data_IF_675985072069
#
_entry.id   IF_675985072069
#
_cell.length_a   1.000
_cell.length_b   1.000
_cell.length_c   1.000
_cell.angle_alpha   90.00
_cell.angle_beta   90.00
_cell.angle_gamma   90.00
#
_symmetry.space_group_name_H-M   'P 1'
#
loop_
_entity.id
_entity.type
_entity.pdbx_description
1 polymer ?
#
# COMPACT_ATOMS: atom_id res chain seq x y z
N UNK A 1 -10.45 16.17 5.31
CA UNK A 1 -12.46 15.73 4.83
C UNK A 1 -13.01 15.14 5.83
N UNK A 2 -13.49 15.76 6.34
CA UNK A 2 -14.99 15.18 7.65
C UNK A 2 -15.78 14.49 6.62
N UNK A 3 -15.75 13.05 7.34
CA UNK A 3 -17.09 12.10 6.79
C UNK A 3 -18.45 13.08 7.51
N UNK A 4 -19.75 12.91 6.70
CA UNK A 4 -20.65 13.03 7.92
C UNK A 4 -21.27 11.53 8.47
N UNK A 5 -20.77 11.46 10.00
CA UNK A 5 -20.68 10.35 10.02
C UNK A 5 -22.57 10.21 11.02
N UNK A 6 -23.30 11.34 10.29
CA UNK A 6 -24.72 11.00 10.71
C UNK A 6 -25.17 10.27 9.19
N UNK A 7 -24.63 10.05 7.87
CA UNK A 7 -25.14 9.80 6.83
C UNK A 7 -25.75 8.25 7.31
N UNK A 8 -26.76 7.68 7.00
CA UNK A 8 -27.08 6.26 6.66
C UNK A 8 -26.45 5.03 6.40
N UNK A 9 -26.01 4.23 6.51
CA UNK A 9 -24.81 3.82 6.11
C UNK A 9 -25.83 2.35 5.88
N UNK A 10 -25.84 2.18 4.48
CA UNK A 10 -27.38 1.47 4.01
C UNK A 10 -26.83 -0.02 3.59
N UNK A 11 -25.77 0.01 3.73
CA UNK A 11 -25.31 -1.35 3.38
C UNK A 11 -24.48 -1.82 4.38
N UNK A 12 -24.88 -3.37 5.44
CA UNK A 12 -23.97 -3.71 6.45
C UNK A 12 -23.31 -4.66 6.15
N UNK A 13 -21.65 -4.19 6.50
CA UNK A 13 -20.35 -4.57 6.05
C UNK A 13 -20.72 -6.49 6.54
N UNK A 14 -20.07 -6.93 6.37
CA UNK A 14 -20.24 -8.53 6.93
C UNK A 14 -19.16 -8.58 8.39
N UNK A 15 -19.82 -9.44 9.14
CA UNK A 15 -18.83 -9.65 10.44
C UNK A 15 -17.63 -10.30 9.71
N UNK A 16 -16.31 -9.79 10.63
CA UNK A 16 -14.92 -9.94 9.71
C UNK A 16 -14.75 -8.90 9.00
N UNK A 17 -15.41 -7.94 8.14
CA UNK A 17 -14.95 -7.04 7.04
C UNK A 17 -13.58 -6.35 6.89
N UNK A 18 -12.99 -6.28 6.28
CA UNK A 18 -11.66 -6.00 6.24
C UNK A 18 -11.37 -4.36 5.01
N UNK A 19 -10.84 -3.60 5.58
CA UNK A 19 -10.18 -2.41 4.70
C UNK A 19 -9.02 -2.77 4.32
N UNK A 20 -9.11 -3.18 2.92
CA UNK A 20 -7.74 -3.65 2.50
C UNK A 20 -7.07 -2.60 1.84
N UNK A 21 -7.40 -1.83 1.89
CA UNK A 21 -6.22 -0.30 1.44
C UNK A 21 -6.94 1.15 2.16
N UNK A 22 -5.87 1.34 2.79
CA UNK A 22 -6.17 2.95 3.21
C UNK A 22 -4.65 3.33 3.52
N UNK A 23 -4.60 4.81 3.78
CA UNK A 23 -3.55 5.56 4.63
C UNK A 23 -4.15 6.53 5.81
N UNK A 24 -3.19 6.27 6.29
CA UNK A 24 -2.54 7.58 7.30
C UNK A 24 -1.74 8.43 7.29
N UNK A 25 -2.17 9.97 7.70
CA UNK A 25 -1.42 10.88 7.51
C UNK A 25 -0.86 11.87 8.77
N UNK A 26 -0.16 11.71 9.80
CA UNK A 26 0.35 12.04 10.81
C UNK A 26 1.05 13.92 10.79
N UNK A 27 0.99 14.82 11.49
CA UNK A 27 1.24 15.85 11.92
C UNK A 27 2.71 15.76 11.20
N UNK A 28 3.32 17.07 10.44
CA UNK A 28 4.16 17.11 9.40
C UNK A 28 5.53 16.92 9.71
N UNK A 29 5.41 18.06 11.35
CA UNK A 29 6.33 17.92 12.21
C UNK A 29 7.08 16.66 13.13
N UNK A 30 6.05 15.99 13.19
CA UNK A 30 6.33 14.50 13.39
C UNK A 30 7.13 13.37 12.31
N UNK A 31 6.13 13.97 11.45
CA UNK A 31 6.53 12.70 10.38
C UNK A 31 6.58 13.28 8.69
N UNK A 32 8.01 13.67 8.73
CA UNK A 32 8.88 14.08 7.48
C UNK A 32 8.24 13.87 6.13
N UNK A 33 8.46 14.28 5.06
CA UNK A 33 7.93 13.59 3.99
C UNK A 33 8.82 13.13 3.14
N UNK A 34 9.44 12.04 2.28
CA UNK A 34 10.30 11.26 2.15
C UNK A 34 11.03 12.58 0.76
N UNK A 35 10.52 13.56 0.17
CA UNK A 35 11.14 14.13 -0.96
C UNK A 35 10.27 15.77 -0.82
N UNK A 36 11.22 16.64 -1.42
CA UNK A 36 10.15 17.68 -1.75
C UNK A 36 9.56 18.03 -2.79
N UNK A 37 9.64 16.85 -3.58
CA UNK A 37 8.64 16.48 -4.75
C UNK A 37 7.70 16.15 -4.80
N UNK A 38 6.99 16.37 -3.89
CA UNK A 38 5.62 15.60 -3.55
C UNK A 38 4.27 15.81 -4.98
N UNK A 39 3.71 14.54 -5.09
CA UNK A 39 2.84 14.34 -6.12
C UNK A 39 1.42 15.47 -5.69
N UNK A 40 1.52 15.31 -4.57
CA UNK A 40 0.46 16.51 -4.02
C UNK A 40 0.69 16.21 -3.00
N UNK A 41 -0.25 17.09 -2.21
CA UNK A 41 -0.27 17.92 -0.62
C UNK A 41 -0.70 16.98 0.10
N UNK A 42 0.10 16.10 0.63
CA UNK A 42 -0.47 15.55 1.71
C UNK A 42 -1.27 16.36 2.75
N UNK A 43 -2.74 15.49 3.53
CA UNK A 43 -3.42 16.13 4.43
C UNK A 43 -3.15 15.42 5.54
N UNK A 44 -3.50 16.05 6.65
CA UNK A 44 -3.50 15.67 7.97
C UNK A 44 -4.88 14.98 7.94
N UNK A 45 -4.71 13.57 8.08
CA UNK A 45 -5.53 12.45 7.85
C UNK A 45 -4.85 11.60 9.41
N UNK A 46 -5.48 11.38 10.46
CA UNK A 46 -4.81 10.60 11.95
C UNK A 46 -5.66 9.01 11.95
N UNK A 47 -4.77 8.27 12.59
CA UNK A 47 -5.46 7.42 12.22
C UNK A 47 -6.93 7.35 13.40
N UNK A 48 -6.93 8.28 14.69
CA UNK A 48 -8.23 8.47 15.20
C UNK A 48 -9.35 9.01 14.53
N UNK A 49 -9.59 9.19 12.87
CA UNK A 49 -10.67 9.93 12.08
C UNK A 49 -10.65 8.58 11.34
N UNK A 50 -10.00 8.24 10.79
CA UNK A 50 -10.56 6.67 10.02
C UNK A 50 -10.56 5.52 10.79
N UNK A 51 -10.56 5.57 12.17
CA UNK A 51 -10.95 4.50 13.41
C UNK A 51 -12.86 4.79 13.68
N UNK A 52 -13.23 5.87 13.44
CA UNK A 52 -14.13 7.04 13.52
C UNK A 52 -15.00 5.83 12.57
N UNK A 53 -14.70 6.17 11.49
CA UNK A 53 -15.05 6.39 10.02
C UNK A 53 -15.52 4.35 9.74
N UNK A 54 -14.51 3.57 10.31
CA UNK A 54 -14.08 2.55 10.09
C UNK A 54 -15.54 1.50 10.80
N UNK A 55 -15.27 2.87 12.36
CA UNK A 55 -16.67 1.99 13.24
C UNK A 55 -18.12 1.96 12.70
N UNK A 56 -18.38 3.06 12.18
CA UNK A 56 -19.51 3.68 11.42
C UNK A 56 -19.79 2.67 10.36
N UNK A 57 -18.63 2.08 9.45
CA UNK A 57 -19.25 1.37 8.23
C UNK A 57 -19.15 -0.01 8.53
N UNK A 58 -19.09 -0.50 9.78
CA UNK A 58 -18.79 -2.14 10.54
C UNK A 58 -17.86 -2.82 9.91
N UNK A 59 -16.19 -2.00 9.87
CA UNK A 59 -14.91 -2.68 9.25
C UNK A 59 -14.13 -2.86 10.82
N UNK A 60 -13.65 -4.33 10.85
CA UNK A 60 -13.16 -4.62 12.06
C UNK A 60 -11.41 -5.46 11.75
N UNK A 61 -11.04 -4.87 10.64
CA UNK A 61 -9.64 -5.05 10.23
C UNK A 61 -9.23 -4.00 9.15
N UNK A 62 -8.13 -4.34 9.04
CA UNK A 62 -7.75 -3.11 8.45
C UNK A 62 -5.94 -3.81 8.14
N UNK A 63 -5.57 -3.50 6.26
CA UNK A 63 -4.48 -3.20 5.91
C UNK A 63 -4.15 -2.04 6.10
N UNK A 64 -3.33 -1.62 6.36
CA UNK A 64 -2.46 -0.19 6.29
C UNK A 64 -1.15 -0.72 5.06
N UNK A 65 -1.32 0.54 4.41
CA UNK A 65 -0.23 0.85 3.29
C UNK A 65 0.20 1.98 3.15
N UNK A 66 1.73 1.98 2.93
CA UNK A 66 2.70 3.09 3.07
C UNK A 66 2.40 4.09 1.72
N UNK A 67 1.89 4.82 1.69
CA UNK A 67 1.68 5.82 0.51
C UNK A 67 2.92 6.41 0.54
N UNK A 68 2.97 7.22 -1.11
CA UNK A 68 4.36 7.74 -1.58
C UNK A 68 4.91 9.29 -0.74
N UNK A 69 4.31 9.88 0.01
CA UNK A 69 4.66 11.26 0.32
C UNK A 69 5.94 10.92 1.95
N UNK A 70 5.65 9.94 2.66
CA UNK A 70 7.03 9.34 3.18
C UNK A 70 8.03 8.44 2.47
N UNK A 71 7.95 8.42 1.60
CA UNK A 71 8.83 7.16 0.81
C UNK A 71 8.87 6.05 1.53
N UNK A 72 9.89 5.88 1.91
CA UNK A 72 10.28 4.62 2.97
C UNK A 72 10.19 4.72 4.17
N UNK A 73 10.04 6.01 4.59
CA UNK A 73 9.69 6.08 5.91
C UNK A 73 8.55 5.71 6.38
N UNK A 74 8.47 4.12 6.95
CA UNK A 74 7.23 3.86 7.57
C UNK A 74 6.83 3.94 8.76
N UNK A 75 7.55 4.75 9.49
CA UNK A 75 7.07 5.27 10.66
C UNK A 75 5.04 5.95 11.08
N UNK A 76 4.91 6.48 10.15
CA UNK A 76 3.84 7.02 10.70
C UNK A 76 3.01 5.79 10.53
N UNK A 77 3.04 4.80 9.36
CA UNK A 77 1.80 3.36 9.59
C UNK A 77 2.34 3.00 10.54
N UNK A 78 3.63 2.20 10.88
CA UNK A 78 3.90 1.60 11.66
C UNK A 78 3.46 1.82 13.57
N UNK A 79 3.75 3.20 13.79
CA UNK A 79 2.81 3.77 14.73
C UNK A 79 1.46 3.57 15.07
N UNK A 80 0.11 3.73 13.50
CA UNK A 80 -0.66 3.82 13.70
C UNK A 80 -1.21 2.05 13.83
N UNK A 81 -0.26 1.24 13.00
CA UNK A 81 -0.52 -0.32 13.52
C UNK A 81 -0.34 -1.03 14.85
N UNK A 82 0.54 -0.26 15.03
CA UNK A 82 1.33 -0.56 17.09
C UNK A 82 -0.21 0.08 17.66
N UNK A 83 -0.95 0.91 17.80
CA UNK A 83 -1.79 1.48 18.23
C UNK A 83 -2.96 0.35 18.38
N UNK A 84 -3.76 0.15 17.25
CA UNK A 84 -4.18 -0.79 16.87
C UNK A 84 -4.36 -1.92 17.02
N UNK A 85 -2.77 -2.67 17.18
CA UNK A 85 -2.22 -4.28 17.88
C UNK A 85 -2.73 -5.00 16.17
N UNK A 86 -1.86 -6.22 16.53
CA UNK A 86 -1.25 -7.32 15.36
C UNK A 86 -2.90 -7.93 15.39
N UNK A 87 -3.99 -7.90 16.15
CA UNK A 87 -5.05 -9.00 15.89
C UNK A 87 -6.14 -8.22 14.90
N UNK A 88 -6.10 -6.90 14.17
CA UNK A 88 -6.94 -6.03 13.81
C UNK A 88 -5.85 -5.86 12.54
N UNK A 89 -5.00 -5.14 12.69
CA UNK A 89 -3.85 -4.86 11.39
C UNK A 89 -3.07 -5.78 10.84
N UNK A 90 -2.98 -5.49 9.52
CA UNK A 90 -1.43 -5.67 8.65
C UNK A 90 -0.79 -4.67 7.87
N UNK A 91 0.19 -4.45 7.34
CA UNK A 91 0.96 -3.64 6.91
C UNK A 91 1.47 -3.82 5.61
N UNK A 92 1.65 -2.98 4.72
CA UNK A 92 1.92 -2.77 3.16
C UNK A 92 3.31 -2.05 3.39
N UNK A 93 4.07 -1.92 3.48
CA UNK A 93 5.51 -1.17 3.56
C UNK A 93 6.30 -1.37 2.23
N UNK A 94 7.03 0.17 2.18
CA UNK A 94 7.58 0.49 1.00
C UNK A 94 9.17 0.17 1.62
N UNK A 95 10.35 -0.39 1.35
CA UNK A 95 11.42 -0.27 1.65
C UNK A 95 12.68 -0.80 0.19
N UNK A 96 13.55 -0.28 0.85
CA UNK A 96 14.46 -0.73 -0.09
C UNK A 96 15.16 -2.23 0.17
N UNK A 97 15.49 -2.91 -1.23
CA UNK A 97 15.80 -4.27 -1.37
C UNK A 97 17.10 -4.53 -0.81
N UNK A 98 18.12 -4.06 -0.55
CA UNK A 98 18.92 -4.28 0.66
C UNK A 98 18.52 -3.96 2.51
N UNK A 99 17.15 -3.72 2.17
CA UNK A 99 16.69 -3.63 3.98
C UNK A 99 17.75 -4.53 5.07
N UNK A 100 18.11 -4.16 6.00
CA UNK A 100 18.28 -5.64 6.93
C UNK A 100 17.36 -6.17 7.27
N UNK A 101 17.72 -7.60 7.49
CA UNK A 101 16.86 -8.50 7.92
C UNK A 101 16.29 -8.42 9.61
N UNK A 102 16.98 -7.62 10.07
CA UNK A 102 16.51 -7.43 11.58
C UNK A 102 15.29 -6.42 11.34
N UNK A 103 15.51 -5.50 10.17
CA UNK A 103 14.37 -4.53 9.95
C UNK A 103 13.20 -5.13 9.71
N UNK A 104 13.31 -6.36 8.99
CA UNK A 104 12.31 -6.98 8.28
C UNK A 104 11.58 -7.60 9.48
N UNK A 105 12.60 -8.46 10.28
CA UNK A 105 11.52 -9.25 11.71
C UNK A 105 10.65 -8.65 12.55
N UNK A 106 11.67 -7.11 12.89
CA UNK A 106 10.79 -5.84 13.38
C UNK A 106 9.20 -5.68 12.54
N UNK A 107 9.12 -5.52 11.66
CA UNK A 107 8.00 -5.01 10.87
C UNK A 107 7.35 -6.42 10.88
N UNK A 108 7.73 -7.45 10.56
CA UNK A 108 7.11 -8.96 10.47
C UNK A 108 6.41 -9.22 11.80
N UNK A 109 7.18 -8.66 12.99
CA UNK A 109 6.59 -8.73 14.91
C UNK A 109 5.03 -7.76 15.00
N UNK A 110 5.41 -7.17 13.86
CA UNK A 110 4.36 -5.50 14.14
C UNK A 110 2.64 -6.15 12.99
N UNK A 111 3.32 -6.94 12.24
CA UNK A 111 1.91 -7.14 11.37
C UNK A 111 2.36 -7.09 9.60
N UNK A 112 3.68 -6.40 9.47
CA UNK A 112 3.92 -6.64 8.36
C UNK A 112 3.39 -7.68 7.56
N UNK A 113 2.97 -7.84 5.96
CA UNK A 113 2.51 -9.16 5.24
C UNK A 113 3.42 -8.62 4.23
N UNK A 114 3.40 -7.55 3.50
CA UNK A 114 3.76 -7.04 2.23
C UNK A 114 4.69 -5.76 1.81
N UNK A 115 5.23 -5.68 0.61
CA UNK A 115 5.94 -4.48 0.28
C UNK A 115 5.10 -4.00 -1.10
N UNK A 116 5.23 -2.69 -0.97
CA UNK A 116 4.48 -2.08 -2.23
C UNK A 116 5.61 -1.65 -2.89
N UNK A 117 5.72 -2.24 -4.21
CA UNK A 117 5.91 -1.69 -5.69
C UNK A 117 5.42 -0.73 -6.25
N UNK A 118 5.56 0.32 -5.82
CA UNK A 118 5.03 1.48 -6.17
C UNK A 118 5.62 2.64 -6.98
N UNK A 119 5.13 3.00 -8.09
CA UNK A 119 5.50 3.92 -9.03
C UNK A 119 4.59 5.04 -9.54
N UNK A 120 4.56 5.93 -9.68
CA UNK A 120 3.76 7.39 -10.34
C UNK A 120 2.67 6.75 -11.10
N UNK A 121 1.50 6.32 -10.81
CA UNK A 121 0.25 6.03 -11.62
C UNK A 121 0.46 6.86 -13.16
N UNK A 122 0.89 8.29 -12.92
CA UNK A 122 0.67 9.75 -14.27
C UNK A 122 2.22 9.69 -14.76
N UNK A 123 2.84 8.90 -14.42
CA UNK A 123 4.16 8.90 -15.16
C UNK A 123 4.13 8.21 -16.29
N UNK A 124 4.51 9.28 -17.28
CA UNK A 124 4.30 8.88 -19.03
C UNK A 124 5.49 7.68 -18.93
N UNK A 125 4.78 7.51 -20.76
CA UNK A 125 5.66 6.38 -21.00
C UNK A 125 7.18 6.09 -20.69
N UNK A 126 7.71 5.39 -20.21
CA UNK A 126 9.22 5.52 -20.46
C UNK A 126 9.67 4.05 -20.87
N UNK A 127 10.14 3.94 -22.40
CA UNK A 127 10.40 2.94 -22.59
C UNK A 127 11.64 2.26 -21.75
N UNK A 128 11.91 1.06 -21.70
CA UNK A 128 12.47 0.33 -20.88
C UNK A 128 12.15 0.36 -19.56
N UNK A 129 11.52 0.44 -19.12
CA UNK A 129 11.38 1.07 -17.04
C UNK A 129 10.86 -0.37 -16.73
N UNK A 130 10.27 -0.93 -17.17
CA UNK A 130 9.68 -2.22 -16.79
C UNK A 130 11.27 -3.36 -16.97
N UNK A 131 11.57 -3.36 -17.34
CA UNK A 131 13.26 -4.30 -17.21
C UNK A 131 14.15 -3.62 -16.49
N UNK A 132 14.42 -2.08 -16.16
CA UNK A 132 14.61 -1.86 -15.31
C UNK A 132 14.43 -1.55 -14.01
N UNK A 133 13.37 -1.73 -13.68
CA UNK A 133 12.82 -2.27 -12.46
C UNK A 133 12.89 -3.83 -12.11
N UNK A 134 12.63 -4.40 -12.81
CA UNK A 134 12.72 -5.76 -12.64
C UNK A 134 14.16 -6.55 -11.57
N UNK A 135 15.34 -6.05 -11.72
CA UNK A 135 16.13 -6.47 -10.61
C UNK A 135 15.78 -6.67 -9.72
N UNK A 136 14.88 -5.60 -9.29
CA UNK A 136 14.72 -4.81 -7.24
C UNK A 136 13.21 -5.79 -7.57
N UNK A 137 12.25 -5.77 -7.85
CA UNK A 137 11.24 -6.65 -7.60
C UNK A 137 11.66 -7.95 -7.44
N UNK A 138 12.47 -8.37 -8.62
CA UNK A 138 12.88 -10.20 -7.77
C UNK A 138 13.63 -10.04 -6.67
N UNK A 139 14.26 -9.12 -6.55
CA UNK A 139 14.94 -9.33 -5.06
C UNK A 139 14.12 -9.36 -3.91
N UNK A 140 13.14 -8.08 -3.79
CA UNK A 140 11.79 -7.77 -2.89
C UNK A 140 11.28 -9.04 -3.04
N UNK A 141 10.65 -9.80 -3.70
CA UNK A 141 10.05 -10.82 -4.15
C UNK A 141 10.66 -12.12 -3.32
N UNK A 142 11.87 -12.14 -3.58
CA UNK A 142 12.81 -13.05 -2.66
C UNK A 142 13.20 -13.11 -1.57
N UNK A 143 13.04 -12.08 -0.23
CA UNK A 143 12.98 -11.71 0.90
C UNK A 143 11.12 -12.04 1.02
N UNK A 144 10.23 -11.38 0.35
CA UNK A 144 9.55 -11.73 0.53
C UNK A 144 8.23 -13.13 1.14
N UNK A 145 9.50 -13.99 -0.11
CA UNK A 145 9.22 -15.44 -0.33
C UNK A 145 9.74 -16.17 1.22
N UNK A 146 10.78 -15.40 1.79
CA UNK A 146 11.62 -16.00 3.28
C UNK A 146 10.57 -15.98 4.37
N UNK A 147 9.79 -14.66 4.30
CA UNK A 147 9.03 -13.75 5.31
C UNK A 147 7.41 -14.32 5.18
N UNK A 148 7.44 -15.30 4.07
CA UNK A 148 5.70 -15.40 3.64
C UNK A 148 4.76 -14.56 3.32
N UNK A 149 5.25 -13.22 3.01
CA UNK A 149 4.93 -12.11 2.72
C UNK A 149 4.77 -11.98 0.99
N UNK A 150 3.56 -10.85 1.14
CA UNK A 150 3.54 -10.39 -1.17
C UNK A 150 3.77 -9.74 -1.28
N UNK A 151 3.84 -9.32 -2.74
CA UNK A 151 3.85 -8.27 -3.48
C UNK A 151 2.58 -7.38 -3.82
N UNK A 152 2.70 -5.92 -3.35
CA UNK A 152 1.30 -4.65 -3.94
C UNK A 152 1.85 -4.41 -4.85
N UNK A 153 1.39 -3.85 -5.89
CA UNK A 153 1.50 -3.12 -7.06
C UNK A 153 0.92 -1.82 -7.47
N UNK A 154 1.16 -0.80 -7.62
CA UNK A 154 0.54 0.73 -7.80
C UNK A 154 1.76 1.05 -9.12
N UNK A 155 1.82 0.67 -10.12
CA UNK A 155 2.10 1.30 -11.69
C UNK A 155 0.99 2.15 -12.14
N UNK A 156 1.52 2.94 -13.36
CA UNK A 156 0.75 3.44 -14.13
C UNK A 156 0.13 2.22 -15.46
N UNK A 157 -1.13 2.36 -15.97
CA UNK A 157 -1.48 1.43 -16.69
C UNK A 157 -0.64 0.63 -17.54
N UNK A 158 -0.03 1.85 -18.50
CA UNK A 158 0.83 1.12 -19.10
C UNK A 158 2.33 -0.18 -18.64
N UNK A 159 2.61 0.57 -17.63
CA UNK A 159 3.76 -0.50 -16.71
C UNK A 159 2.65 -1.25 -16.22
N UNK A 160 1.62 -1.39 -15.85
CA UNK A 160 1.18 -3.08 -15.58
C UNK A 160 1.06 -3.93 -16.01
N UNK A 161 0.59 -3.37 -17.66
CA UNK A 161 0.75 -4.09 -18.75
C UNK A 161 2.15 -4.83 -19.00
N UNK A 162 2.84 -4.20 -19.37
CA UNK A 162 4.00 -4.46 -19.70
C UNK A 162 4.72 -5.29 -18.72
N UNK A 163 4.26 -5.04 -17.24
CA UNK A 163 4.63 -6.26 -16.43
C UNK A 163 4.32 -7.41 -16.25
N UNK A 164 3.14 -7.73 -16.80
CA UNK A 164 2.28 -9.00 -16.61
C UNK A 164 3.30 -10.07 -16.78
N UNK A 165 4.64 -10.38 -18.02
CA UNK A 165 4.87 -11.66 -18.07
C UNK A 165 6.04 -11.70 -16.73
N UNK A 166 6.16 -10.77 -16.30
CA UNK A 166 6.88 -10.98 -14.94
C UNK A 166 6.28 -11.56 -13.85
N UNK A 167 5.07 -10.43 -13.64
CA UNK A 167 4.49 -10.60 -12.45
C UNK A 167 3.85 -12.82 -12.65
N UNK A 168 3.84 -13.18 -13.67
CA UNK A 168 3.56 -14.42 -13.64
C UNK A 168 4.80 -15.32 -13.53
N UNK A 169 5.96 -14.71 -12.95
CA UNK A 169 7.06 -15.51 -12.89
C UNK A 169 7.60 -15.77 -11.03
N UNK A 170 6.66 -14.86 -10.45
CA UNK A 170 6.94 -14.19 -9.18
C UNK A 170 6.29 -15.83 -7.99
N UNK A 171 7.51 -15.86 -7.07
CA UNK A 171 7.63 -16.80 -6.52
C UNK A 171 6.83 -16.37 -5.37
N UNK A 172 6.05 -15.36 -5.24
CA UNK A 172 4.89 -14.89 -4.55
C UNK A 172 3.94 -14.41 -4.39
N UNK A 173 3.01 -14.59 -3.79
CA UNK A 173 1.64 -13.68 -4.49
C UNK A 173 1.50 -12.43 -4.62
N UNK A 174 0.86 -11.58 -5.57
CA UNK A 174 0.74 -10.28 -5.56
C UNK A 174 -0.49 -9.39 -5.41
N UNK A 175 -1.13 -8.33 -5.22
CA UNK A 175 -1.89 -7.46 -5.26
C UNK A 175 -1.82 -6.71 -6.68
N UNK A 176 -2.77 -6.28 -7.07
CA UNK A 176 -2.74 -4.96 -7.96
C UNK A 176 -4.04 -3.96 -7.56
N UNK A 177 -3.07 -2.57 -7.08
CA UNK A 177 -3.57 -1.46 -6.51
C UNK A 177 -4.71 -1.07 -7.41
N UNK A 178 -5.62 -0.31 -7.38
CA UNK A 178 -6.88 -0.05 -8.30
C UNK A 178 -7.07 -0.47 -9.40
N UNK A 179 -7.46 -1.52 -9.85
CA UNK A 179 -7.46 -2.35 -10.97
C UNK A 179 -6.47 -2.18 -11.63
N UNK A 180 -5.28 -2.21 -11.23
CA UNK A 180 -4.10 -1.63 -12.17
C UNK A 180 -3.56 -0.76 -12.98
N UNK A 181 -4.54 0.52 -12.80
CA UNK A 181 -4.56 1.65 -13.37
C UNK A 181 -5.14 1.54 -14.84
N UNK A 182 -6.15 0.82 -15.00
CA UNK A 182 -6.43 0.48 -16.01
C UNK A 182 -7.20 1.95 -16.51
N UNK A 183 -7.83 2.52 -17.89
CA UNK A 183 -8.01 3.51 -17.36
C UNK A 183 -10.12 2.50 -18.46
N UNK A 184 -11.19 3.05 -17.57
CA UNK A 184 -12.38 2.38 -17.87
C UNK A 184 -12.57 2.77 -19.49
N UNK A 185 -11.94 4.24 -20.08
CA UNK A 185 -12.38 4.16 -21.22
C UNK A 185 -11.94 3.15 -22.37
N UNK A 186 -10.85 2.17 -21.77
CA UNK A 186 -10.13 1.16 -22.64
C UNK A 186 -11.06 -0.21 -22.83
N UNK A 187 -11.86 -0.09 -21.99
CA UNK A 187 -13.36 -1.23 -21.82
C UNK A 187 -12.21 -2.16 -21.41
N UNK A 188 -13.19 -3.61 -20.88
CA UNK A 188 -13.28 -4.56 -20.05
C UNK A 188 -11.85 -5.49 -20.85
N UNK A 189 -11.57 -5.78 -22.17
CA UNK A 189 -10.71 -6.40 -22.79
C UNK A 189 -9.38 -6.17 -22.83
N UNK A 190 -9.74 -4.72 -21.85
CA UNK A 190 -7.64 -4.18 -21.36
C UNK A 190 -6.90 -4.67 -20.35
N UNK A 191 -5.87 -5.07 -20.49
CA UNK A 191 -5.08 -6.87 -20.21
C UNK A 191 -5.26 -6.40 -18.39
#
# INVERSE_FOLDING_TARGET
>A
MSFDLNEKVVFTAPANACDAHFHVFGPADKYPYGSDQLRYAPPLAPLSDYLQLAKHLGLTRYVFVQPSAYGRDNSCMLDAMREVGIKQSRGIVDIDEDAPDSLLAEMDKLGVRGVRINYSPIHPYEPGLAKKMQPRIERIAARCKELGWHLDFLLPGWLTTEMIPLMKTLPVPFSMAHMGMNLAKDGPDAP
#
